data_IF_805382476676
#
_entry.id   IF_805382476676
#
_cell.length_a   1.000
_cell.length_b   1.000
_cell.length_c   1.000
_cell.angle_alpha   90.00
_cell.angle_beta   90.00
_cell.angle_gamma   90.00
#
_symmetry.space_group_name_H-M   'P 1'
#
loop_
_entity.id
_entity.type
_entity.pdbx_description
1 polymer ?
#
# COMPACT_ATOMS: atom_id res chain seq x y z
N UNK A 1 -1.16 -11.17 19.79
CA UNK A 1 -2.49 -12.32 18.74
C UNK A 1 -1.88 -12.86 17.53
N UNK A 2 -2.05 -14.71 17.54
CA UNK A 2 -1.93 -14.96 16.20
C UNK A 2 -1.87 -13.92 14.70
N UNK A 3 -1.59 -14.36 13.70
CA UNK A 3 -1.95 -13.60 12.65
C UNK A 3 -3.45 -14.27 11.89
N UNK A 4 -3.84 -15.58 12.46
CA UNK A 4 -4.93 -15.53 11.90
C UNK A 4 -6.52 -14.99 12.60
N UNK A 5 -5.92 -14.21 14.09
CA UNK A 5 -7.13 -13.67 14.81
C UNK A 5 -6.88 -12.27 14.10
N UNK A 6 -5.53 -11.88 13.84
CA UNK A 6 -5.80 -10.51 13.29
C UNK A 6 -6.39 -10.38 12.28
N UNK A 7 -6.52 -11.24 11.36
CA UNK A 7 -7.26 -11.27 9.84
C UNK A 7 -8.46 -11.21 10.12
N UNK A 8 -8.61 -12.24 10.74
CA UNK A 8 -10.17 -12.51 11.12
C UNK A 8 -11.14 -11.68 11.91
N UNK A 9 -10.00 -10.30 12.49
CA UNK A 9 -11.08 -9.28 13.29
C UNK A 9 -10.84 -8.60 11.90
N UNK A 10 -9.99 -8.01 11.11
CA UNK A 10 -9.67 -7.07 10.53
C UNK A 10 -10.83 -7.36 9.21
N UNK A 11 -11.28 -8.43 8.78
CA UNK A 11 -11.70 -8.68 7.85
C UNK A 11 -13.50 -8.60 8.10
N UNK A 12 -13.45 -8.30 9.56
CA UNK A 12 -14.89 -8.42 9.80
C UNK A 12 -15.11 -6.91 10.17
N UNK A 13 -14.51 -6.03 10.58
CA UNK A 13 -13.74 -4.64 10.75
C UNK A 13 -14.42 -3.59 9.77
N UNK A 14 -15.03 -3.60 8.69
CA UNK A 14 -15.48 -3.02 7.77
C UNK A 14 -16.79 -3.34 7.90
N UNK A 15 -17.53 -3.92 7.68
CA UNK A 15 -18.83 -4.77 7.99
C UNK A 15 -19.53 -3.89 9.11
N UNK A 16 -18.58 -3.58 10.09
CA UNK A 16 -19.30 -2.53 11.37
C UNK A 16 -20.21 -1.44 11.29
N UNK A 17 -19.81 -1.06 9.62
CA UNK A 17 -20.30 0.26 9.12
C UNK A 17 -20.65 0.54 8.08
N UNK A 18 -21.12 0.29 7.39
CA UNK A 18 -21.71 0.00 5.64
C UNK A 18 -21.94 1.39 5.51
N UNK A 19 -22.51 2.55 6.24
CA UNK A 19 -22.82 3.86 5.47
C UNK A 19 -21.21 4.06 5.20
N UNK A 20 -19.87 3.83 6.03
CA UNK A 20 -18.95 4.53 5.95
C UNK A 20 -17.78 3.84 4.94
N UNK A 21 -18.27 2.60 4.73
CA UNK A 21 -18.03 1.66 3.51
C UNK A 21 -18.56 2.65 2.28
N UNK A 22 -19.48 2.94 1.96
CA UNK A 22 -20.16 3.38 0.68
C UNK A 22 -19.94 4.91 0.93
N UNK A 23 -19.27 5.77 2.00
CA UNK A 23 -18.86 6.97 1.71
C UNK A 23 -17.44 7.03 1.21
N UNK A 24 -16.30 6.13 1.66
CA UNK A 24 -15.12 5.63 1.21
C UNK A 24 -15.30 5.40 -0.46
N UNK A 25 -16.02 4.66 -0.56
CA UNK A 25 -16.43 4.42 -2.16
C UNK A 25 -16.96 5.20 -3.34
N UNK A 26 -17.57 5.83 -2.76
CA UNK A 26 -17.82 7.80 -3.20
C UNK A 26 -16.83 8.04 -3.49
N UNK A 27 -15.71 8.43 -1.93
CA UNK A 27 -14.29 8.99 -2.49
C UNK A 27 -13.35 8.19 -3.46
N UNK A 28 -13.86 6.75 -3.80
CA UNK A 28 -12.79 6.15 -4.54
C UNK A 28 -13.08 6.40 -6.23
N UNK A 29 -14.51 6.49 -5.90
CA UNK A 29 -15.25 6.83 -7.31
C UNK A 29 -15.16 8.37 -7.80
N UNK A 30 -14.53 9.18 -7.02
CA UNK A 30 -14.71 10.51 -7.42
C UNK A 30 -13.13 11.23 -7.68
N UNK A 31 -12.08 9.85 -7.20
CA UNK A 31 -10.91 10.24 -7.00
C UNK A 31 -10.19 10.62 -8.64
N UNK A 32 -10.73 10.41 -9.49
CA UNK A 32 -10.42 10.70 -10.82
C UNK A 32 -9.73 12.31 -10.53
N UNK A 33 -10.34 13.17 -10.01
CA UNK A 33 -10.41 14.54 -10.05
C UNK A 33 -8.89 14.63 -9.15
N UNK A 34 -8.30 14.04 -8.62
CA UNK A 34 -6.87 14.12 -8.18
C UNK A 34 -7.31 14.45 -6.34
N UNK A 35 -8.10 15.38 -5.88
CA UNK A 35 -7.85 15.56 -4.43
C UNK A 35 -9.02 15.06 -4.16
N UNK A 36 -9.57 13.84 -4.42
CA UNK A 36 -10.30 12.84 -3.34
C UNK A 36 -9.31 11.66 -3.02
N UNK A 37 -8.22 11.46 -3.95
CA UNK A 37 -7.03 10.36 -3.72
C UNK A 37 -6.96 10.60 -2.57
N UNK A 38 -6.35 11.86 -1.88
CA UNK A 38 -5.75 12.02 -0.98
C UNK A 38 -6.65 12.04 0.23
N UNK A 39 -7.98 12.13 0.36
CA UNK A 39 -9.05 11.85 1.19
C UNK A 39 -8.95 10.88 1.36
N UNK A 40 -9.02 9.47 0.26
CA UNK A 40 -8.91 8.00 0.50
C UNK A 40 -7.76 7.71 1.32
N UNK A 41 -6.98 8.38 1.14
CA UNK A 41 -5.44 7.80 1.39
C UNK A 41 -5.71 8.43 3.31
N UNK A 42 -6.03 9.55 3.33
CA UNK A 42 -5.92 10.24 5.19
C UNK A 42 -7.55 9.54 5.96
N UNK A 43 -8.02 9.13 5.11
CA UNK A 43 -8.96 7.93 5.68
C UNK A 43 -8.47 6.93 6.10
N UNK A 44 -8.27 6.21 5.03
CA UNK A 44 -7.31 4.75 5.59
C UNK A 44 -6.38 5.25 6.50
N UNK A 45 -5.61 6.23 6.40
CA UNK A 45 -4.62 6.67 7.83
C UNK A 45 -5.49 6.54 9.17
N UNK A 46 -6.33 7.29 9.02
CA UNK A 46 -7.47 7.77 10.39
C UNK A 46 -7.78 6.44 11.08
N UNK A 47 -8.31 5.20 9.79
CA UNK A 47 -8.93 3.87 10.54
C UNK A 47 -7.16 3.64 11.15
N UNK A 48 -6.67 3.30 10.46
CA UNK A 48 -5.12 2.93 11.18
C UNK A 48 -4.59 3.60 12.55
N UNK A 49 -4.67 4.48 12.40
CA UNK A 49 -4.69 5.74 13.84
C UNK A 49 -5.72 5.46 14.85
N UNK A 50 -7.66 5.57 14.65
CA UNK A 50 -8.03 4.36 15.61
C UNK A 50 -8.05 3.24 15.93
N UNK A 51 -7.25 2.14 15.14
CA UNK A 51 -6.67 1.08 15.64
C UNK A 51 -5.87 0.75 16.09
N UNK A 52 -5.09 1.62 16.20
CA UNK A 52 -3.42 1.61 16.75
C UNK A 52 -4.27 2.05 18.33
N UNK A 53 -4.95 2.97 18.57
CA UNK A 53 -5.93 3.52 19.53
C UNK A 53 -6.61 2.39 20.14
N UNK A 54 -6.89 1.22 19.78
CA UNK A 54 -7.23 -0.11 20.37
C UNK A 54 -9.06 0.44 20.17
N UNK A 55 -9.67 1.38 19.47
CA UNK A 55 -11.19 1.47 18.98
C UNK A 55 -11.53 0.48 18.17
N UNK A 56 -12.33 -0.05 18.38
CA UNK A 56 -12.91 -1.02 17.53
C UNK A 56 -13.99 -0.95 16.38
N UNK A 57 -14.41 0.82 16.38
CA UNK A 57 -15.64 1.51 15.67
C UNK A 57 -14.52 2.28 14.24
N UNK A 58 -15.12 2.15 13.35
CA UNK A 58 -14.67 2.89 11.99
C UNK A 58 -14.78 4.64 12.76
N UNK A 59 -13.52 5.04 12.15
CA UNK A 59 -13.82 6.60 12.57
C UNK A 59 -14.83 7.52 11.82
N UNK A 60 -14.75 8.24 12.30
CA UNK A 60 -15.94 9.70 11.43
C UNK A 60 -15.48 10.30 10.30
N UNK A 61 -16.13 10.66 9.32
CA UNK A 61 -15.89 11.25 7.77
C UNK A 61 -15.97 12.91 8.42
N UNK A 62 -15.54 13.18 9.92
CA UNK A 62 -15.52 14.61 9.97
C UNK A 62 -14.29 15.30 9.67
N UNK A 63 -13.84 16.37 9.58
CA UNK A 63 -12.11 17.45 9.72
C UNK A 63 -11.48 16.94 8.51
N UNK A 64 -12.55 17.39 7.78
CA UNK A 64 -11.89 16.54 6.17
C UNK A 64 -10.59 17.17 5.12
N UNK A 65 -10.55 18.57 6.27
CA UNK A 65 -9.07 19.36 6.30
C UNK A 65 -7.77 18.22 6.93
N UNK A 66 -7.73 17.92 8.48
CA UNK A 66 -6.69 16.74 8.00
C UNK A 66 -6.60 15.66 7.43
N UNK A 67 -7.38 15.01 7.15
CA UNK A 67 -7.94 14.11 6.95
C UNK A 67 -7.17 14.12 5.19
N UNK A 68 -6.96 15.16 4.47
CA UNK A 68 -6.22 15.27 3.14
C UNK A 68 -4.73 15.66 3.57
N UNK A 69 -4.63 16.45 4.81
CA UNK A 69 -3.25 16.95 5.16
C UNK A 69 -2.63 15.66 5.03
N UNK A 70 -2.93 14.68 6.09
CA UNK A 70 -2.66 13.00 6.10
C UNK A 70 -2.57 12.12 5.16
N UNK A 71 -3.52 12.28 3.86
CA UNK A 71 -3.55 11.62 2.64
C UNK A 71 -2.32 12.28 1.96
N UNK A 72 -1.56 13.65 1.96
CA UNK A 72 -0.58 14.34 1.23
C UNK A 72 0.59 13.92 1.98
N UNK A 73 0.91 13.57 3.50
CA UNK A 73 1.85 12.82 4.20
C UNK A 73 1.90 12.07 3.83
N UNK A 74 1.11 10.70 3.79
CA UNK A 74 1.35 9.40 2.93
C UNK A 74 1.82 9.59 1.68
N UNK A 75 1.08 10.07 1.27
CA UNK A 75 1.60 10.27 -0.20
C UNK A 75 3.47 10.60 -0.56
N UNK A 76 4.17 11.70 0.40
CA UNK A 76 5.40 12.18 0.65
C UNK A 76 6.14 11.11 0.85
N UNK A 77 4.92 10.37 1.92
CA UNK A 77 5.97 9.20 2.44
C UNK A 77 6.14 8.10 1.48
N UNK A 78 5.20 7.54 0.69
CA UNK A 78 5.62 6.37 -0.50
C UNK A 78 6.22 7.66 -1.73
N UNK A 79 6.11 8.17 -1.84
CA UNK A 79 7.03 8.72 -3.03
C UNK A 79 8.41 8.77 -2.39
N UNK A 80 8.93 9.21 -1.44
CA UNK A 80 10.21 9.01 -0.73
C UNK A 80 11.12 7.50 -0.52
N UNK A 81 9.69 6.47 -0.01
CA UNK A 81 10.57 5.27 0.10
C UNK A 81 10.58 4.53 -1.61
N UNK A 82 9.93 5.11 -2.35
CA UNK A 82 10.07 4.64 -4.00
C UNK A 82 10.53 5.04 -4.59
N UNK A 83 11.17 6.18 -4.43
CA UNK A 83 11.89 6.83 -5.70
C UNK A 83 13.83 6.25 -6.25
N UNK A 84 13.99 5.20 -4.99
CA UNK A 84 14.87 4.85 -5.30
C UNK A 84 14.77 3.59 -5.97
N UNK A 85 14.28 2.96 -5.86
CA UNK A 85 13.33 1.60 -6.61
C UNK A 85 13.06 1.97 -8.18
N UNK A 86 12.30 3.76 -7.94
CA UNK A 86 11.35 3.98 -9.43
C UNK A 86 12.80 4.64 -10.15
N UNK A 87 13.61 5.04 -9.72
CA UNK A 87 15.17 5.51 -10.86
C UNK A 87 15.41 4.36 -11.31
N UNK A 88 15.67 3.27 -10.77
CA UNK A 88 16.67 2.09 -11.15
C UNK A 88 15.90 1.11 -12.12
N UNK A 89 14.86 1.45 -11.81
CA UNK A 89 13.52 0.50 -12.70
C UNK A 89 13.58 2.00 -14.24
N UNK A 90 13.39 3.02 -14.13
CA UNK A 90 13.36 4.11 -15.47
C UNK A 90 14.68 3.82 -16.19
N UNK A 91 15.96 3.95 -15.30
CA UNK A 91 17.32 3.44 -15.84
C UNK A 91 17.76 1.99 -16.50
N UNK A 92 16.55 1.31 -15.98
CA UNK A 92 16.84 -0.16 -16.70
C UNK A 92 16.29 -0.41 -17.63
N UNK A 93 15.27 0.71 -17.87
CA UNK A 93 14.05 0.42 -18.62
C UNK A 93 14.55 1.31 -20.54
N UNK A 94 14.74 2.91 -19.88
CA UNK A 94 15.47 3.44 -21.10
C UNK A 94 16.57 2.88 -21.31
N UNK A 95 17.66 2.19 -20.99
CA UNK A 95 18.51 1.01 -21.38
C UNK A 95 18.12 0.57 -22.21
N UNK A 96 16.74 -0.50 -21.92
CA UNK A 96 16.71 -1.42 -22.78
C UNK A 96 15.85 -1.00 -23.90
N UNK A 97 14.96 0.49 -23.89
CA UNK A 97 14.38 0.92 -24.84
C UNK A 97 15.88 1.49 -26.28
N UNK A 98 16.40 1.99 -25.72
CA UNK A 98 17.45 2.89 -26.77
C UNK A 98 18.28 2.02 -27.16
N UNK A 99 18.46 0.68 -26.48
CA UNK A 99 19.57 -0.77 -27.01
C UNK A 99 18.57 -0.92 -28.56
N UNK A 100 16.72 -1.17 -28.31
CA UNK A 100 16.25 -1.79 -29.43
C UNK A 100 16.17 -0.63 -30.59
N UNK A 101 16.04 0.29 -30.32
CA UNK A 101 16.11 1.69 -31.24
C UNK A 101 17.71 1.61 -32.20
N UNK A 102 18.61 1.63 -31.12
CA UNK A 102 19.72 1.49 -32.30
C UNK A 102 20.50 0.14 -32.70
N UNK A 103 19.66 -1.07 -31.74
CA UNK A 103 19.40 -2.21 -33.03
C UNK A 103 18.73 -2.52 -34.67
N UNK A 104 17.44 -1.23 -34.76
CA UNK A 104 16.89 -1.49 -35.52
C UNK A 104 17.46 -0.19 -36.97
N UNK A 105 18.15 0.63 -36.15
CA UNK A 105 18.80 1.79 -37.30
C UNK A 105 20.00 1.22 -37.72
N UNK A 106 21.09 0.58 -37.11
CA UNK A 106 22.13 -0.03 -37.59
C UNK A 106 22.34 -1.50 -37.94
N UNK A 107 22.56 -1.68 -38.94
CA UNK A 107 22.77 -3.55 -39.27
C UNK A 107 24.20 -4.06 -38.65
N UNK A 108 24.25 -3.28 -37.41
CA UNK A 108 25.64 -3.91 -36.57
C UNK A 108 24.96 -4.97 -35.81
N UNK A 109 26.07 -6.42 -35.60
CA UNK A 109 26.59 -7.19 -34.90
C UNK A 109 26.66 -6.48 -33.55
N UNK A 110 26.24 -6.00 -32.45
CA UNK A 110 26.54 -5.23 -31.40
C UNK A 110 25.39 -6.60 -30.74
N UNK A 111 26.50 -7.07 -30.02
CA UNK A 111 25.99 -8.93 -29.34
C UNK A 111 24.49 -8.57 -28.61
N UNK A 112 23.48 -8.85 -29.23
CA UNK A 112 22.23 -8.60 -28.67
C UNK A 112 21.97 -8.70 -27.20
N UNK A 113 22.74 -9.83 -26.70
CA UNK A 113 22.81 -10.39 -25.38
C UNK A 113 23.21 -9.97 -24.27
N UNK A 114 24.05 -8.87 -24.74
CA UNK A 114 24.97 -8.37 -23.52
C UNK A 114 24.21 -7.22 -22.75
N UNK A 115 23.86 -6.01 -23.98
CA UNK A 115 22.85 -4.98 -23.51
C UNK A 115 21.19 -5.46 -22.95
N UNK A 116 20.60 -6.75 -23.52
CA UNK A 116 19.62 -6.96 -23.14
C UNK A 116 19.48 -7.36 -21.66
N UNK A 117 20.91 -7.98 -21.48
CA UNK A 117 21.52 -8.77 -20.09
C UNK A 117 21.29 -7.66 -19.07
N UNK A 118 21.82 -6.30 -19.55
CA UNK A 118 22.01 -4.90 -18.64
C UNK A 118 20.66 -4.52 -18.43
N UNK A 119 20.03 -4.68 -19.46
CA UNK A 119 18.41 -3.81 -19.12
C UNK A 119 17.65 -4.51 -18.51
N UNK A 120 17.52 -6.08 -18.68
CA UNK A 120 17.00 -6.97 -17.81
C UNK A 120 17.25 -7.28 -16.19
N UNK A 121 18.83 -6.95 -15.75
CA UNK A 121 18.64 -7.40 -14.64
C UNK A 121 18.66 -5.74 -13.83
N UNK A 122 19.20 -4.53 -14.08
CA UNK A 122 18.50 -3.61 -13.40
C UNK A 122 16.91 -3.49 -13.35
N UNK A 123 16.07 -3.68 -14.35
CA UNK A 123 14.39 -3.98 -13.95
C UNK A 123 14.46 -5.49 -12.65
N UNK A 124 15.20 -6.34 -12.40
CA UNK A 124 15.24 -7.46 -11.51
C UNK A 124 15.78 -6.63 -9.96
N UNK A 125 16.53 -6.11 -10.21
CA UNK A 125 17.06 -4.42 -9.06
C UNK A 125 16.50 -3.96 -8.62
N UNK A 126 16.14 -3.31 -9.19
CA UNK A 126 14.82 -2.37 -9.50
C UNK A 126 13.60 -2.83 -8.27
N UNK A 127 12.79 -4.21 -8.95
CA UNK A 127 11.93 -4.90 -8.38
C UNK A 127 12.53 -5.09 -6.79
N UNK A 128 13.31 -5.57 -6.81
CA UNK A 128 13.84 -6.12 -5.60
C UNK A 128 13.73 -4.96 -4.13
N UNK A 129 14.26 -4.15 -4.92
CA UNK A 129 14.28 -2.56 -3.96
C UNK A 129 12.85 -2.39 -3.77
N UNK A 130 11.82 -1.94 -4.84
CA UNK A 130 11.09 -2.08 -4.76
C UNK A 130 10.06 -2.76 -3.64
N UNK A 131 10.38 -4.11 -3.52
CA UNK A 131 9.50 -4.82 -2.46
C UNK A 131 10.37 -4.92 -1.37
N UNK A 132 11.62 -4.42 -1.09
CA UNK A 132 12.99 -3.87 0.43
C UNK A 132 11.82 -2.95 0.80
N UNK A 133 11.88 -1.37 0.06
CA UNK A 133 11.79 -0.67 0.76
C UNK A 133 10.27 -0.36 1.18
N UNK A 134 9.15 -1.05 -0.10
CA UNK A 134 7.83 -1.49 0.24
C UNK A 134 7.51 -1.82 1.65
N UNK A 135 8.36 -3.17 2.03
CA UNK A 135 8.35 -3.94 3.31
C UNK A 135 8.57 -2.40 4.53
N UNK A 136 9.38 -1.68 4.72
CA UNK A 136 9.62 -0.67 5.48
C UNK A 136 9.06 0.15 5.31
N UNK A 137 8.19 1.02 4.67
CA UNK A 137 7.26 2.03 4.07
C UNK A 137 6.06 1.68 4.83
N UNK A 138 5.55 0.57 5.07
CA UNK A 138 4.35 -0.04 5.35
C UNK A 138 4.49 0.14 6.62
N UNK A 139 5.21 -0.04 7.64
CA UNK A 139 5.88 -0.20 9.28
C UNK A 139 5.81 1.13 9.15
N UNK A 140 6.62 2.07 7.94
CA UNK A 140 6.74 3.91 8.58
C UNK A 140 5.66 4.32 8.45
N UNK A 141 4.27 4.25 8.09
CA UNK A 141 3.68 4.74 7.70
C UNK A 141 2.62 4.38 9.10
N UNK A 142 2.50 3.15 9.37
CA UNK A 142 2.33 2.71 10.57
C UNK A 142 2.91 3.40 12.35
N UNK A 143 4.46 3.84 11.95
CA UNK A 143 5.10 4.56 13.14
C UNK A 143 4.14 6.04 12.78
N UNK A 144 4.56 6.43 11.84
CA UNK A 144 3.55 7.86 11.65
C UNK A 144 2.50 8.09 12.29
N UNK A 145 1.35 6.59 12.08
CA UNK A 145 0.52 6.81 12.77
C UNK A 145 0.51 6.67 14.31
N UNK A 146 0.94 6.06 14.63
CA UNK A 146 1.69 5.72 15.90
C UNK A 146 2.05 7.44 16.77
N UNK A 147 2.98 8.15 16.03
CA UNK A 147 3.10 9.55 16.47
C UNK A 147 2.65 10.63 15.90
N UNK A 148 0.97 10.25 15.80
CA UNK A 148 -0.43 10.75 15.54
C UNK A 148 0.11 11.76 14.05
N UNK A 149 0.02 11.51 13.17
CA UNK A 149 0.90 11.92 11.98
C UNK A 149 1.90 12.93 11.91
N UNK A 150 2.68 12.81 12.50
CA UNK A 150 4.23 13.53 12.75
C UNK A 150 4.66 12.56 11.30
N UNK A 151 5.14 13.91 10.40
CA UNK A 151 6.26 13.17 9.15
C UNK A 151 7.34 12.50 8.88
N UNK A 152 8.00 13.09 10.36
CA UNK A 152 9.26 13.01 11.21
C UNK A 152 9.43 11.77 11.35
N UNK A 153 8.66 11.20 11.81
CA UNK A 153 8.44 9.69 12.24
C UNK A 153 8.35 8.53 11.18
N UNK A 154 7.65 8.86 10.18
CA UNK A 154 7.85 7.88 8.97
C UNK A 154 9.48 7.47 8.69
N UNK A 155 10.45 8.24 9.24
CA UNK A 155 11.59 8.16 8.48
C UNK A 155 12.32 7.79 9.81
N UNK A 156 12.27 7.26 10.86
CA UNK A 156 13.32 6.88 11.67
C UNK A 156 13.35 5.35 11.74
N UNK A 157 14.52 5.53 10.79
CA UNK A 157 14.61 3.83 10.15
C UNK A 157 14.93 2.92 11.33
N UNK A 158 15.26 3.16 12.19
CA UNK A 158 16.34 2.40 13.28
C UNK A 158 15.00 2.45 14.29
N UNK A 159 14.13 2.81 14.41
CA UNK A 159 12.80 2.49 15.21
C UNK A 159 11.77 1.87 14.44
N UNK A 160 11.75 1.91 13.13
CA UNK A 160 10.85 1.09 12.16
C UNK A 160 11.52 -0.45 12.07
N UNK A 161 12.83 -0.73 11.86
CA UNK A 161 13.47 -1.56 11.66
C UNK A 161 13.65 -2.90 13.22
N UNK A 162 13.34 -1.55 14.18
CA UNK A 162 13.68 -2.33 15.49
C UNK A 162 12.25 -2.89 15.89
N UNK A 163 10.89 -2.30 15.01
CA UNK A 163 9.51 -2.80 15.28
C UNK A 163 9.57 -4.18 14.39
N UNK A 164 9.79 -4.00 13.03
CA UNK A 164 9.90 -5.32 11.95
C UNK A 164 10.90 -6.18 12.77
N UNK A 165 11.34 -5.92 13.49
CA UNK A 165 12.24 -7.30 13.91
C UNK A 165 11.67 -7.58 15.42
N UNK A 166 11.11 -6.78 16.42
CA UNK A 166 10.29 -7.42 17.58
C UNK A 166 9.19 -8.67 16.83
N UNK A 167 8.21 -7.64 15.74
CA UNK A 167 7.55 -8.56 15.27
C UNK A 167 7.57 -9.82 14.92
N UNK A 168 8.81 -9.89 14.20
CA UNK A 168 9.63 -11.00 14.02
C UNK A 168 9.30 -11.34 12.13
N UNK A 169 11.09 -11.22 11.44
CA UNK A 169 10.73 -10.88 10.01
C UNK A 169 9.78 -12.32 9.90
N UNK A 170 9.95 -13.28 10.29
CA UNK A 170 8.85 -14.80 9.77
C UNK A 170 7.70 -13.99 9.39
N UNK A 171 6.82 -13.77 10.93
CA UNK A 171 5.76 -12.88 11.09
C UNK A 171 4.96 -12.76 10.14
N UNK A 172 5.89 -10.90 9.96
CA UNK A 172 5.77 -10.13 9.04
C UNK A 172 5.91 -10.31 7.53
N UNK A 173 6.42 -11.45 7.13
CA UNK A 173 6.78 -11.59 5.76
C UNK A 173 5.29 -12.79 5.64
N UNK A 174 4.99 -13.56 7.00
CA UNK A 174 3.66 -14.10 6.37
C UNK A 174 2.44 -13.71 6.61
N UNK A 175 2.47 -12.56 7.28
CA UNK A 175 1.23 -11.10 7.81
C UNK A 175 1.37 -10.34 6.13
N UNK A 176 2.46 -10.02 5.66
CA UNK A 176 2.20 -9.80 3.90
C UNK A 176 2.01 -10.38 2.76
N UNK A 177 2.37 -11.59 2.87
CA UNK A 177 1.70 -13.07 1.98
C UNK A 177 0.17 -12.89 2.31
N UNK A 178 -0.40 -12.69 3.62
CA UNK A 178 -1.36 -13.58 3.94
C UNK A 178 -2.31 -11.83 3.19
N UNK A 179 -2.10 -10.79 3.42
CA UNK A 179 -2.82 -9.58 3.07
C UNK A 179 -2.76 -9.55 1.48
N UNK A 180 -1.33 -10.18 0.87
CA UNK A 180 -1.38 -10.24 -0.67
C UNK A 180 -2.39 -10.71 -1.48
N UNK A 181 -2.30 -12.27 -0.32
CA UNK A 181 -3.60 -13.40 -1.14
C UNK A 181 -4.92 -12.66 -1.02
N UNK A 182 -4.98 -11.61 0.31
CA UNK A 182 -6.64 -11.11 0.31
C UNK A 182 -6.89 -9.97 -0.77
N UNK A 183 -5.96 -9.16 -1.03
CA UNK A 183 -5.87 -8.53 -2.20
C UNK A 183 -5.64 -9.08 -3.12
N UNK A 184 -5.66 -10.00 -3.75
CA UNK A 184 -5.66 -10.85 -4.62
C UNK A 184 -7.24 -11.10 -4.95
N UNK A 185 -7.61 -12.13 -4.05
CA UNK A 185 -9.15 -12.62 -4.12
C UNK A 185 -9.61 -11.56 -4.17
N UNK A 186 -10.03 -10.62 -3.56
CA UNK A 186 -10.46 -8.85 -3.63
C UNK A 186 -10.42 -8.44 -5.60
N UNK A 187 -9.32 -8.83 -5.88
CA UNK A 187 -9.14 -8.70 -7.56
C UNK A 187 -9.67 -9.41 -8.76
N UNK A 188 -9.77 -10.77 -7.75
CA UNK A 188 -10.36 -11.71 -8.62
C UNK A 188 -12.37 -10.99 -8.50
N UNK A 189 -12.52 -11.03 -7.40
CA UNK A 189 -14.32 -10.61 -6.99
C UNK A 189 -14.53 -8.93 -8.08
N UNK A 190 -13.40 -8.53 -8.18
CA UNK A 190 -13.90 -6.75 -8.88
C UNK A 190 -13.80 -7.29 -10.22
N UNK A 191 -12.69 -8.29 -10.63
CA UNK A 191 -12.40 -8.56 -12.14
C UNK A 191 -14.04 -9.25 -12.74
N UNK A 192 -14.35 -10.05 -11.68
CA UNK A 192 -15.76 -10.56 -11.83
C UNK A 192 -16.97 -9.77 -12.19
N UNK A 193 -17.13 -8.69 -11.13
CA UNK A 193 -17.76 -7.75 -10.97
C UNK A 193 -17.96 -6.99 -12.54
N UNK A 194 -17.04 -6.70 -13.27
CA UNK A 194 -16.52 -5.90 -14.59
C UNK A 194 -16.94 -6.70 -15.53
N UNK A 195 -17.31 -8.05 -15.95
CA UNK A 195 -17.96 -8.75 -16.95
C UNK A 195 -19.45 -7.88 -16.99
N UNK A 196 -19.83 -7.28 -16.27
CA UNK A 196 -20.97 -5.96 -16.29
C UNK A 196 -20.36 -5.06 -16.09
N UNK A 197 -20.45 -4.38 -17.43
CA UNK A 197 -19.41 -3.05 -17.63
C UNK A 197 -20.67 -1.87 -17.09
N UNK A 198 -19.67 -0.86 -16.51
CA UNK A 198 -20.40 0.26 -15.78
C UNK A 198 -20.70 -0.11 -14.42
N UNK A 199 -21.45 -0.93 -14.07
CA UNK A 199 -22.17 -1.75 -12.98
C UNK A 199 -21.58 -2.17 -11.65
N UNK A 200 -20.44 -3.15 -12.74
CA UNK A 200 -19.27 -3.96 -12.01
C UNK A 200 -18.37 -2.84 -11.50
N UNK A 201 -17.95 -1.78 -12.42
CA UNK A 201 -17.33 -0.98 -12.06
C UNK A 201 -17.23 -0.44 -11.27
N UNK A 202 -18.48 0.66 -11.07
CA UNK A 202 -19.10 1.55 -10.00
C UNK A 202 -19.57 0.04 -8.31
N UNK A 203 -19.50 -0.86 -8.50
CA UNK A 203 -19.37 -2.01 -7.03
C UNK A 203 -18.04 -1.81 -6.90
N UNK A 204 -17.02 -2.33 -7.60
CA UNK A 204 -15.56 -2.51 -7.33
C UNK A 204 -15.30 -1.61 -6.85
N UNK A 205 -15.79 0.09 -7.05
CA UNK A 205 -14.69 0.76 -6.67
C UNK A 205 -15.95 1.75 -5.20
N UNK A 206 -17.12 0.97 -5.40
CA UNK A 206 -18.06 1.78 -3.82
C UNK A 206 -18.20 0.51 -2.85
N UNK A 207 -17.44 -0.43 -3.50
CA UNK A 207 -17.64 -1.69 -1.85
C UNK A 207 -16.15 -2.23 -2.01
N UNK A 208 -15.82 -3.20 -2.74
CA UNK A 208 -14.44 -4.08 -3.00
C UNK A 208 -13.00 -2.95 -2.77
N UNK A 209 -12.99 -2.19 -3.44
CA UNK A 209 -11.89 -1.33 -2.86
C UNK A 209 -11.61 -1.00 -1.67
N UNK A 210 -12.85 -0.04 -0.86
CA UNK A 210 -12.77 0.37 -0.26
C UNK A 210 -12.89 -0.60 1.39
N UNK A 211 -13.65 -1.96 0.99
CA UNK A 211 -13.44 -3.18 2.08
C UNK A 211 -11.83 -3.51 2.27
N UNK A 212 -11.19 -3.78 1.17
CA UNK A 212 -9.82 -3.96 0.66
C UNK A 212 -9.17 -3.33 1.75
N UNK A 213 -9.07 -2.09 2.00
CA UNK A 213 -8.10 -0.72 2.58
C UNK A 213 -8.30 -0.59 3.80
N UNK A 214 -9.72 -0.58 4.60
CA UNK A 214 -10.02 -0.94 5.98
C UNK A 214 -9.34 -1.88 5.88
N UNK A 215 -9.72 -3.13 5.94
CA UNK A 215 -9.02 -4.76 5.91
C UNK A 215 -7.28 -4.15 6.69
N UNK A 216 -6.76 -3.69 5.52
CA UNK A 216 -5.46 -3.16 5.27
C UNK A 216 -5.08 -2.66 6.61
N UNK A 217 -5.55 -1.26 6.62
CA UNK A 217 -5.39 -0.79 7.83
C UNK A 217 -5.66 -1.01 9.17
N UNK A 218 -6.62 -1.88 9.30
CA UNK A 218 -7.01 -2.10 10.60
C UNK A 218 -6.03 -3.93 10.98
N UNK A 219 -5.56 -4.60 9.99
CA UNK A 219 -4.57 -5.82 10.24
C UNK A 219 -3.37 -5.40 10.38
N UNK A 220 -2.86 -4.43 9.71
CA UNK A 220 -1.34 -3.36 10.25
C UNK A 220 -1.33 -2.70 11.70
N UNK A 221 -2.51 -2.27 11.91
CA UNK A 221 -2.77 -1.81 13.09
C UNK A 221 -2.48 -2.84 14.43
N UNK A 222 -3.54 -3.88 14.41
CA UNK A 222 -3.29 -5.26 15.35
C UNK A 222 -1.79 -5.67 15.24
N UNK A 223 -1.23 -5.93 14.29
CA UNK A 223 0.37 -6.60 13.74
C UNK A 223 1.19 -5.90 14.82
N UNK A 224 0.90 -4.31 14.28
CA UNK A 224 2.11 -3.19 15.18
C UNK A 224 2.23 -3.15 16.25
N UNK A 225 0.52 -3.35 17.09
CA UNK A 225 0.27 -3.50 18.25
C UNK A 225 0.72 -4.60 19.07
N UNK A 226 0.79 -5.92 18.52
CA UNK A 226 1.17 -7.22 18.50
C UNK A 226 2.26 -7.41 19.40
N UNK A 227 3.32 -6.66 19.11
CA UNK A 227 4.70 -6.43 20.05
C UNK A 227 4.67 -5.84 21.46
N UNK A 228 3.21 -5.02 21.88
CA UNK A 228 2.93 -4.71 23.27
C UNK A 228 2.83 -5.57 24.45
N UNK A 229 2.80 -5.69 25.49
CA UNK A 229 2.15 -6.64 26.26
C UNK A 229 0.91 -6.13 26.76
N UNK A 230 0.38 -7.10 26.69
CA UNK A 230 -1.34 -6.36 27.30
C UNK A 230 -1.01 -6.19 28.70
N UNK A 231 -0.91 -4.86 28.45
CA UNK A 231 -1.35 -4.54 30.07
C UNK A 231 -2.73 -5.07 30.82
#
# INVERSE_FOLDING_TARGET
MNISDIVSDSVRYPSSNWKKVVILGILFIISFLIIPVFLVMGYVFRVLKASLAGLDELPEFDEWGEMFIDGIKIFVVEFVYFIIPAIVILLGTWGAVTSMVATQGVGSMAAPTALLGLSGGALVVGIILAIIFGLVAVIAIANMAYYNGELGAAFRFSEILSIISKIGWVNYIIWYIVMMVIGFIGGIIASILNIIPLIGFVLALLVVYPYLYMIFARSLALLFTSIEPVE
#
